data_IF_803344150296
#
_entry.id   IF_803344150296
#
_cell.length_a   1.000
_cell.length_b   1.000
_cell.length_c   1.000
_cell.angle_alpha   90.00
_cell.angle_beta   90.00
_cell.angle_gamma   90.00
#
_symmetry.space_group_name_H-M   'P 1'
#
loop_
_entity.id
_entity.type
_entity.pdbx_description
1 polymer ?
#
# COMPACT_ATOMS: atom_id res chain seq x y z
N UNK A 1 -26.49 10.46 24.89
CA UNK A 1 -25.33 9.32 24.93
C UNK A 1 -25.28 8.50 23.69
N UNK A 2 -26.21 9.18 22.58
CA UNK A 2 -26.08 8.47 21.33
C UNK A 2 -24.87 8.87 20.20
N UNK A 3 -24.90 10.45 20.61
CA UNK A 3 -23.43 10.90 19.86
C UNK A 3 -22.24 10.46 20.34
N UNK A 4 -21.86 9.43 21.37
CA UNK A 4 -20.68 8.65 21.70
C UNK A 4 -20.68 7.72 21.16
N UNK A 5 -21.48 7.25 20.62
CA UNK A 5 -21.30 5.57 19.84
C UNK A 5 -20.97 5.46 19.23
N UNK A 6 -21.92 6.84 17.98
CA UNK A 6 -21.62 7.01 16.47
C UNK A 6 -20.38 7.10 16.10
N UNK A 7 -19.47 8.28 17.32
CA UNK A 7 -18.26 8.28 16.94
C UNK A 7 -17.16 7.38 17.05
N UNK A 8 -17.72 6.12 18.25
CA UNK A 8 -17.01 4.88 18.46
C UNK A 8 -16.65 4.34 16.78
N UNK A 9 -18.41 3.74 16.36
CA UNK A 9 -18.17 3.24 15.15
C UNK A 9 -17.78 4.12 14.07
N UNK A 10 -17.20 5.29 13.35
CA UNK A 10 -17.28 5.60 12.99
C UNK A 10 -15.22 5.42 13.02
N UNK A 11 -14.81 5.71 14.65
CA UNK A 11 -13.35 5.55 14.63
C UNK A 11 -12.96 4.13 14.51
N UNK A 12 -13.95 3.46 14.80
CA UNK A 12 -13.30 1.73 14.38
C UNK A 12 -13.38 1.67 12.74
N UNK A 13 -14.82 1.92 12.31
CA UNK A 13 -14.63 1.72 10.30
C UNK A 13 -13.34 2.09 10.05
N UNK A 14 -13.27 3.40 10.72
CA UNK A 14 -11.85 4.33 9.87
C UNK A 14 -10.39 3.60 10.08
N UNK A 15 -10.15 3.03 11.15
CA UNK A 15 -8.91 2.27 11.78
C UNK A 15 -8.96 0.95 11.40
N UNK A 16 -10.05 0.23 10.61
CA UNK A 16 -10.70 -1.01 10.00
C UNK A 16 -9.92 -0.74 8.29
N UNK A 17 -10.43 0.17 7.84
CA UNK A 17 -9.92 0.33 6.47
C UNK A 17 -8.52 0.92 6.78
N UNK A 18 -8.01 1.71 7.61
CA UNK A 18 -6.56 1.77 7.49
C UNK A 18 -5.74 0.43 7.99
N UNK A 19 -5.95 -0.43 8.62
CA UNK A 19 -5.48 -1.60 8.58
C UNK A 19 -5.70 -2.59 7.53
N UNK A 20 -6.56 -2.56 6.38
CA UNK A 20 -6.96 -2.82 5.57
C UNK A 20 -5.40 -2.54 4.57
N UNK A 21 -5.15 -1.10 4.39
CA UNK A 21 -4.73 -0.07 3.59
C UNK A 21 -2.87 -0.39 4.22
N UNK A 22 -2.87 -0.90 5.11
CA UNK A 22 -1.28 -1.29 5.53
C UNK A 22 -1.03 -2.81 5.27
N UNK A 23 -2.34 -3.55 5.45
CA UNK A 23 -2.00 -4.80 4.99
C UNK A 23 -1.65 -5.00 3.40
N UNK A 24 -2.51 -4.24 2.34
CA UNK A 24 -1.97 -4.37 1.01
C UNK A 24 -1.14 -3.31 0.78
N UNK A 25 -0.40 -2.77 1.67
CA UNK A 25 1.22 -1.95 1.72
C UNK A 25 1.90 -2.90 1.71
N UNK A 26 1.98 -3.84 2.79
CA UNK A 26 2.70 -4.83 3.36
C UNK A 26 3.03 -5.84 1.58
N UNK A 27 2.19 -6.31 0.62
CA UNK A 27 1.90 -7.17 -0.37
C UNK A 27 3.29 -6.95 -1.49
N UNK A 28 3.71 -5.30 -1.19
CA UNK A 28 4.80 -5.16 -2.01
C UNK A 28 6.20 -5.57 -1.35
N UNK A 29 5.95 -5.51 -0.02
CA UNK A 29 7.47 -6.64 0.77
C UNK A 29 6.98 -7.90 0.57
N UNK A 30 6.26 -8.19 0.43
CA UNK A 30 5.65 -9.76 0.14
C UNK A 30 6.37 -10.07 -1.35
N UNK A 31 5.60 -9.56 -2.18
CA UNK A 31 6.63 -9.60 -3.64
C UNK A 31 7.81 -9.26 -4.22
N UNK A 32 8.39 -8.30 -3.35
CA UNK A 32 10.05 -8.37 -2.60
C UNK A 32 10.36 -9.56 -2.75
N UNK A 33 10.17 -10.05 -1.65
CA UNK A 33 10.76 -11.62 -1.09
C UNK A 33 10.37 -12.63 -2.09
N UNK A 34 9.52 -12.51 -2.86
CA UNK A 34 9.39 -13.70 -4.02
C UNK A 34 9.64 -13.43 -5.34
N UNK A 35 10.13 -12.48 -5.78
CA UNK A 35 10.74 -12.46 -7.01
C UNK A 35 12.36 -12.16 -6.66
N UNK A 36 12.92 -11.64 -5.41
CA UNK A 36 14.16 -12.02 -5.01
C UNK A 36 14.47 -13.14 -4.83
N UNK A 37 13.56 -13.96 -4.34
CA UNK A 37 13.87 -15.60 -3.95
C UNK A 37 13.87 -16.30 -5.25
N UNK A 38 13.04 -16.01 -6.53
CA UNK A 38 13.30 -16.73 -7.35
C UNK A 38 14.25 -16.43 -8.13
N UNK A 39 14.51 -15.15 -8.79
CA UNK A 39 15.84 -14.53 -9.90
C UNK A 39 16.78 -15.27 -9.10
N UNK A 40 17.98 -15.54 -10.30
CA UNK A 40 19.87 -16.00 -10.37
C UNK A 40 20.13 -14.56 -9.52
N UNK A 41 20.96 -14.88 -8.49
CA UNK A 41 21.54 -14.09 -7.45
C UNK A 41 22.66 -12.78 -8.40
N UNK A 42 22.95 -12.93 -9.76
CA UNK A 42 23.37 -11.75 -10.49
C UNK A 42 21.84 -10.64 -10.68
N UNK A 43 21.05 -10.85 -10.40
CA UNK A 43 19.94 -10.02 -10.74
C UNK A 43 18.74 -9.83 -9.65
N UNK A 44 19.37 -10.33 -8.37
CA UNK A 44 18.36 -10.01 -7.41
C UNK A 44 18.03 -8.55 -6.53
N UNK A 45 19.49 -7.57 -7.10
CA UNK A 45 19.38 -6.48 -7.35
C UNK A 45 18.41 -5.61 -7.98
N UNK A 46 18.61 -5.77 -9.12
CA UNK A 46 17.53 -5.55 -10.27
C UNK A 46 16.03 -5.55 -10.32
N UNK A 47 15.64 -7.02 -9.58
CA UNK A 47 14.53 -7.27 -9.53
C UNK A 47 13.66 -6.43 -7.87
N UNK A 48 14.82 -6.10 -6.96
CA UNK A 48 14.71 -5.59 -6.03
C UNK A 48 14.47 -3.86 -5.57
N UNK A 49 15.01 -3.24 -7.01
CA UNK A 49 15.09 -2.15 -7.07
C UNK A 49 13.67 -1.70 -8.32
N UNK A 50 13.19 -2.59 -8.92
CA UNK A 50 12.44 -2.32 -9.72
C UNK A 50 10.78 -2.27 -8.99
N UNK A 51 10.76 -3.16 -8.01
CA UNK A 51 9.71 -3.44 -6.78
C UNK A 51 9.27 -2.02 -5.85
N UNK A 52 10.67 -1.75 -5.61
CA UNK A 52 10.47 -0.26 -4.82
C UNK A 52 10.74 0.75 -5.39
N UNK A 53 10.86 0.90 -6.45
CA UNK A 53 10.52 2.30 -7.77
C UNK A 53 8.92 2.08 -7.83
N UNK A 54 8.53 1.04 -8.34
CA UNK A 54 7.23 0.72 -8.63
C UNK A 54 6.00 1.18 -7.29
N UNK A 55 6.77 1.09 -6.40
CA UNK A 55 5.99 1.08 -5.16
C UNK A 55 6.39 3.18 -4.70
N UNK A 56 7.22 3.76 -5.36
CA UNK A 56 7.72 4.89 -4.64
C UNK A 56 6.66 5.82 -5.82
N UNK A 57 7.06 5.10 -7.31
CA UNK A 57 6.51 5.88 -8.48
C UNK A 57 4.88 5.88 -8.17
N UNK A 58 4.10 4.99 -7.93
CA UNK A 58 2.79 4.66 -7.50
C UNK A 58 1.96 5.67 -6.71
N UNK A 59 2.86 5.26 -5.25
CA UNK A 59 2.04 6.55 -4.54
C UNK A 59 2.29 8.04 -4.52
N UNK A 60 3.57 8.66 -5.35
CA UNK A 60 3.80 9.73 -6.06
C UNK A 60 2.48 10.38 -6.94
N UNK A 61 2.26 9.37 -7.86
CA UNK A 61 1.47 9.82 -9.35
C UNK A 61 -0.07 9.32 -8.83
N UNK A 62 -0.50 8.65 -8.10
CA UNK A 62 -1.63 8.37 -6.80
C UNK A 62 -1.90 10.31 -6.57
N UNK A 63 -1.27 10.22 -5.54
CA UNK A 63 -1.06 11.64 -5.08
C UNK A 63 -1.53 12.32 -5.66
N UNK A 64 -0.71 13.26 -7.03
CA UNK A 64 -0.77 14.13 -7.30
C UNK A 64 -1.55 14.18 -8.52
N UNK A 65 -1.87 13.12 -9.44
CA UNK A 65 -3.29 12.94 -10.32
C UNK A 65 -4.32 11.70 -10.58
N UNK A 66 -3.49 10.63 -9.63
CA UNK A 66 -4.53 9.22 -9.56
C UNK A 66 -5.32 9.99 -8.74
N UNK A 67 -5.62 10.38 -7.35
CA UNK A 67 -6.70 10.77 -6.59
C UNK A 67 -7.42 11.73 -7.48
N UNK A 68 -7.24 12.38 -8.64
CA UNK A 68 -8.03 13.44 -8.79
C UNK A 68 -8.71 12.60 -9.62
N UNK A 69 -8.02 11.60 -10.49
CA UNK A 69 -8.84 10.64 -11.42
C UNK A 69 -9.46 9.84 -11.16
N UNK A 70 -9.16 9.65 -9.69
CA UNK A 70 -10.11 8.33 -9.18
C UNK A 70 -11.62 8.81 -8.56
N UNK A 71 -11.36 9.45 -7.75
CA UNK A 71 -12.84 10.45 -6.81
C UNK A 71 -12.98 11.78 -7.58
N UNK A 72 -12.68 11.94 -8.48
CA UNK A 72 -12.63 13.65 -9.01
C UNK A 72 -13.40 13.26 -10.12
#
# INVERSE_FOLDING_TARGET
MGKNIESLITSADVLFIMLGGVMVFAMHGGFAFLEVGTVRKKNQINALVKILANLALSTLVYFFVGFSIAYG
#
